data_IF_027685186699
#
_entry.id   IF_027685186699
#
_cell.length_a   1.000
_cell.length_b   1.000
_cell.length_c   1.000
_cell.angle_alpha   90.00
_cell.angle_beta   90.00
_cell.angle_gamma   90.00
#
_symmetry.space_group_name_H-M   'P 1'
#
loop_
_entity.id
_entity.type
_entity.pdbx_description
1 polymer ?
#
# COMPACT_ATOMS: atom_id res chain seq x y z
N UNK A 1 6.54 15.92 -36.41
CA UNK A 1 5.25 14.90 -36.02
C UNK A 1 5.22 13.77 -34.39
N UNK A 2 3.64 13.94 -33.99
CA UNK A 2 3.95 13.55 -32.47
C UNK A 2 4.89 12.14 -32.24
N UNK A 3 5.39 12.14 -31.74
CA UNK A 3 6.14 10.75 -31.78
C UNK A 3 5.01 9.96 -30.91
N UNK A 4 4.28 8.45 -31.59
CA UNK A 4 3.36 7.59 -30.89
C UNK A 4 4.06 7.55 -29.36
N UNK A 5 3.64 7.81 -28.49
CA UNK A 5 3.56 7.42 -27.08
C UNK A 5 2.56 6.36 -26.76
N UNK A 6 3.91 4.75 -27.15
CA UNK A 6 2.75 3.88 -26.55
C UNK A 6 1.99 3.87 -25.57
N UNK A 7 0.77 3.74 -25.34
CA UNK A 7 -0.15 4.06 -23.67
C UNK A 7 0.00 2.53 -23.21
N UNK A 8 1.08 2.58 -21.85
CA UNK A 8 1.14 1.60 -21.56
C UNK A 8 -0.45 1.77 -20.54
N UNK A 9 -0.61 -0.06 -20.00
CA UNK A 9 -1.73 -0.47 -19.63
C UNK A 9 -1.89 0.50 -17.96
N UNK A 10 -3.06 0.83 -17.81
CA UNK A 10 -3.12 1.75 -16.99
C UNK A 10 -2.46 0.57 -15.43
N UNK A 11 -1.22 0.97 -14.82
CA UNK A 11 -1.14 0.26 -13.50
C UNK A 11 -1.94 -0.08 -12.58
N UNK A 12 -2.14 -1.59 -12.79
CA UNK A 12 -3.32 -1.64 -11.31
C UNK A 12 -2.60 -2.36 -10.07
N UNK A 13 -1.87 -1.45 -9.65
CA UNK A 13 -1.43 -2.11 -8.29
C UNK A 13 -2.18 -0.95 -7.09
N UNK A 14 -2.43 -1.38 -5.81
CA UNK A 14 -3.17 -0.74 -4.58
C UNK A 14 -2.48 -0.70 -3.31
N UNK A 15 -2.41 -0.40 -2.68
CA UNK A 15 -1.99 -0.21 -1.01
C UNK A 15 -3.26 0.31 -0.38
N UNK A 16 -3.68 -0.94 0.73
CA UNK A 16 -4.68 -1.43 1.64
C UNK A 16 -4.35 -1.15 2.69
N UNK A 17 -4.81 -0.61 3.29
CA UNK A 17 -4.88 -0.83 5.01
C UNK A 17 -5.60 -1.44 5.81
N UNK A 18 -5.66 -2.34 6.15
CA UNK A 18 -6.86 -3.49 6.54
C UNK A 18 -6.60 -3.51 7.94
N UNK A 19 -7.86 -3.99 8.47
CA UNK A 19 -8.22 -4.34 10.09
C UNK A 19 -8.68 -5.55 10.04
N UNK A 20 -8.35 -6.55 11.19
CA UNK A 20 -9.15 -7.42 11.24
C UNK A 20 -9.58 -7.69 13.21
N UNK A 21 -10.41 -8.52 13.02
CA UNK A 21 -10.71 -8.20 15.21
C UNK A 21 -10.42 -9.18 15.60
N UNK A 22 -8.76 -9.29 16.57
CA UNK A 22 -8.49 -10.46 17.37
C UNK A 22 -9.22 -11.09 18.18
N UNK A 23 -8.87 -11.86 19.15
CA UNK A 23 -9.42 -12.98 20.63
C UNK A 23 -9.51 -12.13 21.82
N UNK A 24 -9.22 -10.81 21.36
CA UNK A 24 -9.59 -10.01 22.27
C UNK A 24 -10.33 -8.61 22.27
N UNK A 25 -10.85 -8.72 20.91
CA UNK A 25 -11.69 -7.54 21.01
C UNK A 25 -11.18 -6.13 20.24
N UNK A 26 -9.93 -6.49 19.71
CA UNK A 26 -8.95 -4.97 19.44
C UNK A 26 -8.88 -4.96 17.99
N UNK A 27 -9.03 -3.97 16.83
CA UNK A 27 -8.38 -4.22 16.05
C UNK A 27 -6.89 -4.43 15.39
N UNK A 28 -6.35 -5.70 14.73
CA UNK A 28 -4.90 -5.44 14.02
C UNK A 28 -5.02 -5.07 12.60
N UNK A 29 -4.34 -3.96 12.40
CA UNK A 29 -4.11 -3.33 11.16
C UNK A 29 -2.63 -3.53 10.57
N UNK A 30 -3.18 -4.06 9.13
CA UNK A 30 -2.14 -4.63 8.54
C UNK A 30 -2.63 -3.87 7.17
N UNK A 31 -1.11 -3.98 6.14
CA UNK A 31 -1.06 -3.17 5.22
C UNK A 31 -0.50 -4.52 4.13
N UNK A 32 -1.33 -4.67 3.26
CA UNK A 32 -1.49 -5.02 1.92
C UNK A 32 -0.84 -4.71 0.69
N UNK A 33 -0.10 -4.68 -0.34
CA UNK A 33 0.21 -4.92 -1.53
C UNK A 33 -0.65 -6.24 -2.67
N UNK A 34 -2.05 -5.24 -3.17
CA UNK A 34 -2.83 -6.00 -4.39
C UNK A 34 -2.10 -5.66 -5.72
N UNK A 35 -1.78 -7.01 -6.33
CA UNK A 35 -1.44 -7.17 -7.85
C UNK A 35 -3.25 -6.85 -8.63
N UNK A 36 -3.54 -5.86 -8.75
CA UNK A 36 -4.96 -6.29 -10.06
C UNK A 36 -4.43 -5.79 -11.39
N UNK A 37 -3.73 -5.85 -11.46
CA UNK A 37 -3.10 -6.28 -12.95
C UNK A 37 -3.22 -7.93 -13.65
N UNK A 38 -3.75 -8.07 -14.86
CA UNK A 38 -4.27 -9.15 -15.89
C UNK A 38 -2.59 -9.64 -15.69
N UNK A 39 -1.24 -9.81 -15.56
CA UNK A 39 -0.15 -10.27 -15.31
C UNK A 39 0.71 -9.99 -13.85
N UNK A 40 1.77 -11.22 -13.48
CA UNK A 40 2.62 -11.34 -12.88
C UNK A 40 3.45 -9.70 -12.30
N UNK A 41 3.43 -9.72 -11.00
CA UNK A 41 4.41 -8.55 -11.02
C UNK A 41 5.88 -8.88 -10.37
N UNK A 42 6.63 -8.82 -10.77
CA UNK A 42 8.01 -9.12 -10.67
C UNK A 42 9.18 -8.03 -9.99
N UNK A 43 9.99 -8.93 -9.39
CA UNK A 43 10.90 -8.01 -8.29
C UNK A 43 10.53 -6.77 -7.36
N UNK A 44 9.67 -7.12 -6.68
CA UNK A 44 8.87 -5.87 -5.61
C UNK A 44 9.40 -5.29 -4.49
N UNK A 45 9.84 -4.04 -4.33
CA UNK A 45 10.35 -3.48 -2.96
C UNK A 45 9.44 -2.48 -3.03
N UNK A 46 9.48 -2.57 -1.51
CA UNK A 46 8.58 -1.68 -1.10
C UNK A 46 8.92 -0.79 0.21
N UNK A 47 9.53 0.73 -0.07
CA UNK A 47 9.85 0.67 0.85
C UNK A 47 8.83 1.84 1.81
N UNK A 48 8.49 1.40 3.16
CA UNK A 48 7.27 2.19 4.08
C UNK A 48 8.11 3.19 4.99
N UNK A 49 7.47 4.40 5.21
CA UNK A 49 8.02 5.07 6.22
C UNK A 49 6.89 6.47 6.55
N UNK A 50 6.81 6.77 7.30
CA UNK A 50 5.94 7.51 8.19
C UNK A 50 6.65 9.21 8.76
N UNK A 51 5.94 10.19 7.64
CA UNK A 51 6.45 12.12 8.34
C UNK A 51 5.35 12.48 8.60
N UNK A 52 5.73 13.10 9.67
CA UNK A 52 4.53 14.32 9.56
C UNK A 52 5.45 15.39 10.66
N UNK A 53 4.26 16.43 10.75
CA UNK A 53 4.97 17.42 11.91
C UNK A 53 4.10 17.59 13.17
N UNK A 54 4.63 17.46 14.51
CA UNK A 54 3.91 17.63 15.86
C UNK A 54 4.15 18.82 16.55
N UNK A 55 3.73 20.14 17.02
CA UNK A 55 4.33 20.83 17.61
C UNK A 55 5.34 21.45 17.52
N UNK A 56 5.56 22.20 15.74
CA UNK A 56 6.79 22.38 14.74
C UNK A 56 7.88 21.94 14.95
N UNK A 57 8.08 19.97 15.92
CA UNK A 57 8.70 19.55 15.81
C UNK A 57 8.56 18.32 14.41
N UNK A 58 9.74 17.97 13.41
CA UNK A 58 9.41 16.97 12.54
C UNK A 58 9.51 15.65 13.37
N UNK A 59 8.35 15.19 12.95
CA UNK A 59 8.15 13.61 13.42
C UNK A 59 8.88 12.34 12.14
N UNK A 60 9.46 12.04 12.37
CA UNK A 60 10.11 10.65 11.19
C UNK A 60 10.07 9.16 11.80
N UNK A 61 9.43 7.83 11.06
CA UNK A 61 10.12 6.88 11.88
C UNK A 61 10.60 6.10 11.04
N UNK A 62 11.03 5.38 11.57
CA UNK A 62 12.52 4.18 10.61
C UNK A 62 11.72 4.01 9.53
N UNK A 63 12.95 4.42 8.18
CA UNK A 63 12.53 3.41 6.96
C UNK A 63 12.76 1.93 6.75
N UNK A 64 11.56 1.26 6.86
CA UNK A 64 10.91 -0.29 6.31
C UNK A 64 11.22 -0.64 4.76
N UNK A 65 11.76 -1.66 4.48
CA UNK A 65 12.40 -2.24 2.94
C UNK A 65 11.51 -3.72 3.35
N UNK A 66 10.88 -4.29 2.47
CA UNK A 66 10.18 -5.65 1.73
C UNK A 66 10.46 -5.65 0.51
N UNK A 67 10.70 -7.12 0.20
CA UNK A 67 10.81 -7.42 -1.09
C UNK A 67 9.90 -8.78 -1.33
N UNK A 68 9.28 -8.66 -2.58
CA UNK A 68 8.74 -9.46 -2.75
C UNK A 68 8.97 -10.38 -3.86
N UNK A 69 9.13 -11.79 -4.38
CA UNK A 69 10.07 -11.79 -5.93
C UNK A 69 9.09 -11.78 -7.25
N UNK A 70 8.05 -11.98 -6.17
CA UNK A 70 6.88 -12.23 -7.83
C UNK A 70 5.15 -12.19 -6.91
N UNK A 71 4.48 -11.17 -7.41
CA UNK A 71 3.25 -11.47 -7.20
C UNK A 71 1.85 -11.73 -8.27
N UNK A 72 1.29 -12.60 -8.23
CA UNK A 72 0.04 -12.94 -9.19
C UNK A 72 -0.89 -12.19 -9.55
N UNK A 73 -1.70 -12.36 -10.52
CA UNK A 73 -2.58 -11.33 -10.63
C UNK A 73 -3.73 -12.01 -9.73
N UNK A 74 -4.39 -10.84 -9.51
CA UNK A 74 -5.38 -11.17 -8.35
C UNK A 74 -5.05 -11.40 -7.02
N UNK A 75 -3.50 -11.33 -6.57
CA UNK A 75 -2.91 -11.86 -5.38
C UNK A 75 -2.53 -11.05 -5.16
N UNK A 76 -2.21 -10.77 -3.55
CA UNK A 76 -1.90 -9.84 -2.62
C UNK A 76 -0.30 -10.21 -1.99
N UNK A 77 0.53 -9.77 -0.94
CA UNK A 77 1.28 -9.22 -0.22
C UNK A 77 0.71 -8.72 0.87
N UNK A 78 0.87 -9.62 2.50
CA UNK A 78 1.30 -8.45 3.52
C UNK A 78 3.05 -7.45 3.81
N UNK A 79 2.33 -6.48 3.49
CA UNK A 79 3.61 -5.49 3.69
C UNK A 79 4.31 -5.36 5.06
N UNK A 80 3.44 -5.10 5.91
CA UNK A 80 3.45 -4.84 7.20
C UNK A 80 2.51 -4.86 8.39
N UNK A 81 2.62 -4.96 9.74
CA UNK A 81 1.78 -4.67 10.67
C UNK A 81 1.72 -2.79 10.72
N UNK A 82 0.87 -2.49 10.80
CA UNK A 82 0.82 -0.89 11.21
C UNK A 82 -0.28 -0.48 12.66
N UNK A 83 0.59 0.89 13.44
CA UNK A 83 0.18 1.08 14.87
C UNK A 83 -0.50 1.64 14.54
N UNK A 84 -1.86 2.14 15.26
CA UNK A 84 -2.78 3.31 15.03
C UNK A 84 -2.03 4.54 15.54
N UNK A 85 -1.34 4.81 16.49
CA UNK A 85 -0.70 5.50 16.72
C UNK A 85 0.41 6.35 15.81
N UNK A 86 0.52 5.87 14.42
CA UNK A 86 1.53 6.74 13.92
C UNK A 86 0.55 7.18 12.52
N UNK A 87 -1.13 6.77 12.63
CA UNK A 87 -2.15 6.90 11.32
C UNK A 87 -2.67 8.68 11.76
N UNK A 88 -1.51 9.16 12.32
CA UNK A 88 -1.68 10.94 12.44
C UNK A 88 -0.25 11.46 11.79
N UNK A 89 0.10 10.45 11.14
CA UNK A 89 1.35 10.74 10.12
C UNK A 89 1.10 10.90 8.64
N UNK A 90 1.97 10.85 7.54
CA UNK A 90 1.80 10.70 6.29
C UNK A 90 2.57 9.01 5.98
N UNK A 91 1.76 8.38 6.41
CA UNK A 91 2.24 7.14 5.99
C UNK A 91 2.51 6.92 4.51
N UNK A 92 3.63 6.78 3.95
CA UNK A 92 4.15 6.63 2.47
C UNK A 92 4.38 5.47 2.19
N UNK A 93 4.23 4.47 1.21
CA UNK A 93 4.22 3.45 0.67
C UNK A 93 5.13 3.73 -1.16
N UNK A 94 6.43 3.34 -0.75
CA UNK A 94 6.90 3.21 -2.40
C UNK A 94 7.05 1.89 -2.82
N UNK A 95 5.97 1.71 -3.89
CA UNK A 95 6.36 0.67 -4.30
C UNK A 95 7.12 0.51 -5.76
N UNK A 96 7.95 -0.48 -6.00
CA UNK A 96 9.07 -0.70 -7.56
C UNK A 96 8.42 -1.69 -8.09
N UNK A 97 8.14 -1.97 -9.15
CA UNK A 97 8.06 -3.40 -9.23
C UNK A 97 8.30 -3.96 -11.00
N UNK A 98 8.38 -4.52 -11.40
CA UNK A 98 8.52 -5.30 -12.80
C UNK A 98 7.33 -5.82 -13.73
N UNK A 99 7.05 -5.13 -14.68
CA UNK A 99 6.08 -6.35 -15.51
C UNK A 99 7.32 -6.37 -16.88
N UNK A 100 7.47 -7.88 -17.34
CA UNK A 100 8.15 -7.76 -18.24
C UNK A 100 10.01 -7.88 -17.98
N UNK A 101 10.15 -6.78 -18.71
CA UNK A 101 11.70 -6.30 -18.52
C UNK A 101 11.45 -4.34 -18.36
N UNK A 102 10.24 -4.27 -17.57
CA UNK A 102 9.90 -2.76 -17.63
C UNK A 102 9.73 -2.65 -16.17
N UNK A 103 10.07 -1.50 -15.32
CA UNK A 103 10.48 -1.13 -14.26
C UNK A 103 9.19 -0.08 -13.99
N UNK A 104 8.54 -0.32 -13.04
CA UNK A 104 7.21 0.47 -12.54
C UNK A 104 7.50 1.45 -11.15
N UNK A 105 7.40 2.26 -10.77
CA UNK A 105 7.04 3.04 -9.22
C UNK A 105 5.67 4.05 -9.31
N UNK A 106 5.20 3.51 -7.94
CA UNK A 106 4.35 4.27 -7.64
C UNK A 106 4.34 4.78 -6.06
N UNK A 107 3.96 6.20 -5.43
CA UNK A 107 3.99 6.04 -4.02
C UNK A 107 2.64 6.41 -3.81
N UNK A 108 1.88 5.48 -2.36
CA UNK A 108 0.93 5.60 -1.98
C UNK A 108 1.35 6.70 -0.34
N UNK A 109 0.34 7.29 -0.50
CA UNK A 109 0.61 8.22 1.03
C UNK A 109 -0.47 8.23 1.58
N UNK A 110 -0.94 7.31 2.64
CA UNK A 110 -1.83 7.66 3.70
C UNK A 110 -1.59 8.82 4.39
N UNK A 111 -2.27 10.10 3.92
CA UNK A 111 -2.13 11.59 4.67
C UNK A 111 -2.97 10.94 6.18
N UNK A 112 -2.48 12.19 7.18
CA UNK A 112 -3.42 12.38 8.37
C UNK A 112 -4.96 11.96 8.20
N UNK A 113 -5.39 11.43 9.22
CA UNK A 113 -7.16 11.40 9.10
C UNK A 113 -7.81 10.73 7.78
N UNK A 114 -6.72 9.96 7.12
CA UNK A 114 -7.51 8.84 6.17
C UNK A 114 -7.51 7.74 6.42
N UNK A 115 -6.78 7.33 7.64
CA UNK A 115 -6.76 5.93 7.81
C UNK A 115 -8.32 6.12 9.14
N UNK A 116 -9.16 5.70 9.13
CA UNK A 116 -10.46 6.76 9.77
C UNK A 116 -11.55 5.60 9.61
N UNK A 117 -12.69 4.79 10.63
CA UNK A 117 -13.67 4.12 9.85
C UNK A 117 -14.66 4.55 8.92
N UNK A 118 -14.90 5.97 8.65
CA UNK A 118 -15.91 6.09 7.79
C UNK A 118 -14.79 6.28 6.73
N UNK A 119 -13.77 5.67 5.96
CA UNK A 119 -13.50 5.48 5.09
C UNK A 119 -13.32 3.86 4.46
N UNK A 120 -14.01 3.18 5.28
CA UNK A 120 -13.78 1.65 5.64
C UNK A 120 -14.60 0.99 4.24
N UNK A 121 -13.88 0.18 4.02
CA UNK A 121 -14.65 -0.69 2.96
C UNK A 121 -14.63 -1.82 2.82
N UNK A 122 -15.65 -3.02 2.64
CA UNK A 122 -15.23 -4.33 1.97
C UNK A 122 -14.21 -4.31 1.45
N UNK A 123 -12.83 -5.43 1.19
CA UNK A 123 -11.78 -5.48 0.80
C UNK A 123 -12.10 -6.96 0.03
N UNK A 124 -12.86 -7.27 -0.76
CA UNK A 124 -12.97 -8.59 -1.99
C UNK A 124 -11.23 -9.18 -1.92
N UNK A 125 -10.68 -8.96 -2.17
CA UNK A 125 -9.48 -9.58 -2.35
C UNK A 125 -8.47 -9.86 -1.02
N UNK A 126 -9.37 -9.62 -0.30
CA UNK A 126 -8.51 -9.87 1.53
C UNK A 126 -10.24 -10.60 1.97
N UNK A 127 -10.47 -11.20 1.40
CA UNK A 127 -11.43 -12.16 1.91
C UNK A 127 -12.52 -11.80 2.52
N UNK A 128 -12.55 -10.04 1.98
CA UNK A 128 -13.92 -9.09 2.60
C UNK A 128 -13.59 -8.49 3.92
N UNK A 129 -12.28 -8.50 4.17
CA UNK A 129 -11.52 -7.47 5.42
C UNK A 129 -12.34 -6.09 4.80
N UNK A 130 -12.39 -5.15 6.03
CA UNK A 130 -12.40 -3.60 6.25
C UNK A 130 -11.49 -3.41 5.87
N UNK A 131 -11.15 -2.08 4.89
CA UNK A 131 -9.78 -1.47 5.10
C UNK A 131 -9.91 -0.32 4.11
N UNK A 132 -9.51 0.55 4.14
CA UNK A 132 -9.07 1.86 3.34
C UNK A 132 -8.15 1.61 2.29
N UNK A 133 -8.41 1.58 1.16
CA UNK A 133 -8.19 2.00 -0.38
C UNK A 133 -7.57 2.54 -0.61
N UNK A 134 -6.17 2.91 -1.36
CA UNK A 134 -5.18 3.52 -1.94
C UNK A 134 -4.60 2.97 -3.19
N UNK A 135 -5.27 3.89 -4.52
CA UNK A 135 -5.09 3.41 -5.85
C UNK A 135 -3.73 4.46 -6.50
#
# INVERSE_FOLDING_TARGET
>A
MKKDIPFLPVEKIQVVVARKLNEVNEYDWQVFLINQNEVPIHTVFVTSQGYGEQNDEKLKTSTLRHFFPQIEPGEHQLIETIMPNVFHLNNEYWVSYFIDNQIFDKKFIFVPDSIVEDNLVPVPALGGLEGILHE
#
